data_IF_057719323657
#
_entry.id   IF_057719323657
#
_cell.length_a   1.000
_cell.length_b   1.000
_cell.length_c   1.000
_cell.angle_alpha   90.00
_cell.angle_beta   90.00
_cell.angle_gamma   90.00
#
_symmetry.space_group_name_H-M   'P 1'
#
loop_
_entity.id
_entity.type
_entity.pdbx_description
1 polymer ?
#
# COMPACT_ATOMS: atom_id res chain seq x y z
N UNK A 1 -5.20 18.56 5.25
CA UNK A 1 -5.45 18.02 6.74
C UNK A 1 -5.02 16.73 7.14
N UNK A 2 -4.50 16.35 8.31
CA UNK A 2 -3.80 15.29 8.53
C UNK A 2 -4.77 14.25 8.97
N UNK A 3 -5.10 12.99 8.57
CA UNK A 3 -6.24 12.23 8.78
C UNK A 3 -5.60 10.82 9.64
N UNK A 4 -4.06 10.52 9.94
CA UNK A 4 -4.37 9.24 10.72
C UNK A 4 -2.67 9.56 10.88
N UNK A 5 -1.91 8.97 11.70
CA UNK A 5 -0.27 8.77 11.66
C UNK A 5 0.27 7.21 11.28
N UNK A 6 1.22 7.53 10.71
CA UNK A 6 2.59 6.15 10.26
C UNK A 6 3.43 6.01 10.99
N UNK A 7 4.09 5.92 12.12
CA UNK A 7 5.36 5.95 12.19
C UNK A 7 6.46 5.37 11.63
N UNK A 8 6.14 3.76 11.42
CA UNK A 8 6.68 3.14 10.31
C UNK A 8 6.61 2.58 9.57
N UNK A 9 7.20 2.55 8.44
CA UNK A 9 6.98 1.97 7.16
C UNK A 9 7.73 0.83 6.83
N UNK A 10 7.23 -0.48 6.13
CA UNK A 10 7.73 -1.52 6.00
C UNK A 10 9.03 -2.10 6.83
N UNK A 11 8.58 -2.56 7.93
CA UNK A 11 9.63 -2.86 8.82
C UNK A 11 10.20 -4.29 9.09
N UNK A 12 10.67 -4.51 7.86
CA UNK A 12 10.81 -6.01 7.77
C UNK A 12 11.58 -6.73 8.82
N UNK A 13 11.80 -7.91 8.51
CA UNK A 13 12.30 -8.64 9.40
C UNK A 13 13.62 -8.87 8.31
N UNK A 14 15.18 -9.01 8.94
CA UNK A 14 15.97 -8.55 8.13
C UNK A 14 17.12 -9.85 9.03
N UNK A 15 17.05 -10.83 7.84
CA UNK A 15 17.64 -12.14 7.94
C UNK A 15 17.01 -12.93 8.88
N UNK A 16 17.79 -13.82 10.12
CA UNK A 16 16.97 -13.99 11.43
C UNK A 16 16.43 -12.90 12.37
N UNK A 17 16.60 -11.58 12.33
CA UNK A 17 15.80 -10.60 12.88
C UNK A 17 14.77 -10.29 12.77
N UNK A 18 13.74 -10.92 14.15
CA UNK A 18 12.39 -10.74 13.37
C UNK A 18 12.35 -8.83 14.22
N UNK A 19 11.50 -8.51 13.62
CA UNK A 19 11.07 -7.18 14.00
C UNK A 19 9.95 -7.75 15.57
N UNK A 20 10.93 -6.79 16.72
CA UNK A 20 10.21 -6.58 17.76
C UNK A 20 8.82 -5.81 18.14
N UNK A 21 7.89 -7.25 18.25
CA UNK A 21 6.14 -6.12 18.58
C UNK A 21 6.33 -5.32 19.46
N UNK A 22 7.36 -5.33 20.51
CA UNK A 22 6.91 -4.67 21.88
C UNK A 22 7.25 -3.33 21.14
N UNK A 23 8.52 -3.03 20.29
CA UNK A 23 8.81 -1.59 19.53
C UNK A 23 7.82 -0.96 19.02
N UNK A 24 6.91 -1.74 18.09
CA UNK A 24 5.74 -1.31 17.55
C UNK A 24 4.44 -0.66 18.37
N UNK A 25 4.48 -1.80 19.05
CA UNK A 25 3.14 -1.15 20.21
C UNK A 25 3.74 -0.44 21.35
N UNK A 26 4.97 0.00 21.94
CA UNK A 26 5.58 1.46 22.21
C UNK A 26 5.51 2.52 21.54
N UNK A 27 5.70 2.31 20.12
CA UNK A 27 5.44 3.41 19.24
C UNK A 27 4.45 4.22 18.75
N UNK A 28 3.39 3.05 18.79
CA UNK A 28 2.00 3.50 18.62
C UNK A 28 1.48 3.82 19.75
N UNK A 29 1.63 3.29 21.01
CA UNK A 29 1.08 3.76 22.18
C UNK A 29 1.72 5.61 22.20
N UNK A 30 3.10 5.54 22.63
CA UNK A 30 3.41 7.28 22.10
C UNK A 30 2.60 7.76 21.33
N UNK A 31 2.54 7.05 20.55
CA UNK A 31 1.65 8.09 19.12
C UNK A 31 0.30 8.46 19.40
N UNK A 32 -0.56 7.76 20.08
CA UNK A 32 -1.24 7.58 20.75
C UNK A 32 -1.62 8.81 21.92
N UNK A 33 -1.08 8.41 22.75
CA UNK A 33 -0.98 9.57 23.70
C UNK A 33 -0.28 10.83 23.26
N UNK A 34 0.47 11.12 21.70
CA UNK A 34 0.43 12.34 21.64
C UNK A 34 -0.50 13.09 20.57
N UNK A 35 -1.72 12.18 19.71
CA UNK A 35 -2.74 12.63 19.31
C UNK A 35 -3.76 11.79 19.95
N UNK A 36 -4.66 11.21 20.18
CA UNK A 36 -5.91 10.81 20.27
C UNK A 36 -6.53 10.57 19.64
N UNK A 37 -7.07 11.82 18.64
CA UNK A 37 -7.76 12.60 18.11
C UNK A 37 -8.15 11.59 16.48
N UNK A 38 -6.81 10.90 16.00
CA UNK A 38 -6.85 10.43 14.64
C UNK A 38 -6.02 8.65 15.07
N UNK A 39 -6.63 7.88 13.88
CA UNK A 39 -6.13 6.73 13.89
C UNK A 39 -4.75 6.57 13.62
N UNK A 40 -4.13 5.39 14.25
CA UNK A 40 -3.03 5.19 14.00
C UNK A 40 -2.43 4.08 13.17
N UNK A 41 -1.73 3.88 12.59
CA UNK A 41 -0.87 2.65 11.54
C UNK A 41 0.48 1.93 12.09
N UNK A 42 0.77 1.47 13.38
CA UNK A 42 2.12 1.03 13.43
C UNK A 42 2.71 0.77 12.87
N UNK A 43 2.63 0.16 12.05
CA UNK A 43 3.80 0.28 10.82
C UNK A 43 3.46 -0.39 9.25
N UNK A 44 3.29 0.81 8.44
CA UNK A 44 2.58 0.43 6.97
C UNK A 44 3.12 -1.22 6.53
N UNK A 45 2.38 -1.60 5.72
CA UNK A 45 2.85 -2.51 4.64
C UNK A 45 3.19 -3.93 5.19
N UNK A 46 3.33 -3.88 6.61
CA UNK A 46 4.00 -5.19 7.12
C UNK A 46 3.54 -5.71 8.72
N UNK A 47 3.75 -6.37 9.02
CA UNK A 47 3.29 -7.20 10.74
C UNK A 47 3.10 -6.42 11.35
N UNK A 48 1.58 -5.82 11.82
CA UNK A 48 1.10 -4.64 12.64
C UNK A 48 1.04 -6.26 14.12
N UNK A 49 1.33 -5.11 14.75
CA UNK A 49 1.62 -5.57 16.52
C UNK A 49 0.48 -4.84 17.38
N UNK A 50 0.11 -3.53 16.76
CA UNK A 50 -1.79 -2.87 17.12
C UNK A 50 -1.80 -1.77 16.54
N UNK A 51 -3.03 -1.84 15.56
CA UNK A 51 -3.03 -0.72 14.50
C UNK A 51 -4.44 -0.58 14.92
N UNK A 52 -4.68 1.28 14.25
CA UNK A 52 -6.44 0.75 14.52
C UNK A 52 -6.96 0.82 13.23
N UNK A 53 -5.97 0.88 11.67
CA UNK A 53 -6.24 0.63 10.43
C UNK A 53 -5.54 -0.66 10.39
N UNK A 54 -6.16 -1.51 9.80
CA UNK A 54 -5.26 -2.92 9.15
C UNK A 54 -4.95 -2.55 7.55
N UNK A 55 -3.84 -2.15 7.22
CA UNK A 55 -3.30 -2.25 6.27
C UNK A 55 -2.57 -2.80 5.40
N UNK A 56 -2.59 -2.94 4.28
CA UNK A 56 -1.46 -3.79 3.55
C UNK A 56 -1.13 -2.87 2.41
N UNK A 57 0.24 -3.38 1.74
CA UNK A 57 1.18 -3.30 0.48
C UNK A 57 0.37 -4.48 -0.04
N UNK A 58 0.45 -4.09 -1.19
CA UNK A 58 0.09 -5.27 -2.62
C UNK A 58 0.44 -4.90 -3.76
N UNK A 59 1.57 -4.95 -4.32
CA UNK A 59 2.19 -4.79 -5.72
C UNK A 59 1.46 -5.43 -6.64
N UNK A 60 0.96 -6.32 -6.68
CA UNK A 60 -0.03 -7.86 -7.62
C UNK A 60 -0.04 -6.78 -8.76
N UNK A 61 0.04 -6.78 -10.03
CA UNK A 61 0.10 -6.26 -11.17
C UNK A 61 -1.04 -7.01 -12.07
N UNK A 62 -1.50 -8.67 -11.75
CA UNK A 62 -2.06 -8.52 -12.88
C UNK A 62 -3.78 -8.14 -12.24
N UNK A 63 -4.49 -7.71 -13.20
CA UNK A 63 -5.77 -7.32 -12.51
C UNK A 63 -6.52 -8.44 -12.17
N UNK A 64 -6.86 -9.32 -13.09
CA UNK A 64 -7.50 -10.66 -12.99
C UNK A 64 -7.24 -11.08 -11.47
N UNK A 65 -6.30 -11.48 -10.81
CA UNK A 65 -5.81 -11.86 -9.73
C UNK A 65 -6.21 -10.94 -8.61
N UNK A 66 -5.73 -9.49 -9.14
CA UNK A 66 -5.64 -8.24 -7.94
C UNK A 66 -7.47 -8.19 -7.71
N UNK A 67 -8.32 -8.48 -8.37
CA UNK A 67 -9.85 -8.29 -8.62
C UNK A 67 -10.35 -9.27 -7.98
N UNK A 68 -10.32 -10.51 -8.01
CA UNK A 68 -10.34 -12.02 -7.63
C UNK A 68 -10.40 -11.95 -5.80
N UNK A 69 -8.76 -11.31 -5.32
CA UNK A 69 -8.34 -11.10 -4.01
C UNK A 69 -9.48 -10.28 -3.21
N UNK A 70 -9.74 -9.34 -3.86
CA UNK A 70 -9.69 -7.78 -3.36
C UNK A 70 -11.77 -7.98 -3.37
N UNK A 71 -11.80 -8.83 -4.21
CA UNK A 71 -13.63 -9.00 -4.18
C UNK A 71 -13.96 -10.15 -3.46
N UNK A 72 -12.89 -11.13 -2.89
CA UNK A 72 -13.28 -12.23 -1.86
C UNK A 72 -13.17 -11.29 -0.55
N UNK A 73 -12.70 -10.01 -0.24
CA UNK A 73 -12.82 -9.39 0.76
C UNK A 73 -14.21 -8.83 1.61
N UNK A 74 -14.19 -9.48 3.14
CA UNK A 74 -15.57 -9.05 3.42
C UNK A 74 -14.96 -8.54 4.84
N UNK A 75 -16.46 -7.93 5.20
CA UNK A 75 -15.98 -8.19 7.10
C UNK A 75 -15.42 -8.44 8.05
N UNK A 76 -15.46 -9.85 7.70
CA UNK A 76 -14.85 -11.38 8.96
C UNK A 76 -13.89 -11.57 8.31
N UNK A 77 -13.37 -11.33 6.99
CA UNK A 77 -12.27 -12.34 6.01
C UNK A 77 -11.73 -11.01 4.79
N UNK A 78 -10.08 -11.22 5.17
CA UNK A 78 -9.61 -10.01 4.61
C UNK A 78 -8.13 -10.64 3.65
N UNK A 79 -7.56 -10.60 2.65
CA UNK A 79 -6.28 -10.90 2.34
C UNK A 79 -5.34 -10.33 3.41
N UNK A 80 -4.71 -11.45 3.77
CA UNK A 80 -3.25 -11.09 5.04
C UNK A 80 -1.76 -11.76 3.94
N UNK A 81 -1.17 -10.68 3.86
CA UNK A 81 -0.05 -11.02 2.95
C UNK A 81 1.15 -11.76 4.14
N UNK A 82 0.42 -11.93 5.19
CA UNK A 82 1.94 -12.27 6.54
C UNK A 82 1.07 -13.36 7.33
N UNK A 83 0.19 -14.59 7.05
CA UNK A 83 -0.74 -15.20 7.99
C UNK A 83 0.36 -15.59 8.50
N UNK A 84 -0.54 -15.58 10.11
CA UNK A 84 0.11 -15.90 11.34
C UNK A 84 1.88 -15.11 12.00
N UNK A 85 1.02 -13.87 11.87
CA UNK A 85 2.33 -12.96 12.16
C UNK A 85 1.41 -11.64 12.81
N UNK A 86 0.72 -11.91 12.38
CA UNK A 86 -0.74 -10.44 12.86
C UNK A 86 -1.69 -10.99 13.14
N UNK A 87 -2.61 -10.47 13.66
CA UNK A 87 -4.24 -10.49 13.86
C UNK A 87 -4.85 -9.92 13.07
N UNK A 88 -6.14 -10.22 11.94
CA UNK A 88 -7.43 -9.06 11.78
C UNK A 88 -8.41 -9.05 13.43
N UNK A 89 -8.88 -7.75 13.46
CA UNK A 89 -9.53 -7.79 14.30
C UNK A 89 -11.01 -6.84 14.38
N UNK A 90 -10.94 -7.60 12.72
CA UNK A 90 -12.18 -6.13 12.39
C UNK A 90 -12.05 -4.79 12.44
N UNK A 91 -10.90 -4.85 12.13
CA UNK A 91 -10.22 -2.75 11.76
C UNK A 91 -10.40 -2.41 10.88
N UNK A 92 -11.10 -1.32 10.33
CA UNK A 92 -11.48 -0.98 9.07
C UNK A 92 -9.95 -1.14 8.02
N UNK A 93 -10.38 -2.22 6.73
CA UNK A 93 -9.22 -2.23 5.81
C UNK A 93 -8.79 -1.39 5.11
N UNK A 94 -7.76 -0.84 4.64
CA UNK A 94 -6.97 -0.22 4.07
C UNK A 94 -5.46 -0.61 3.00
N UNK A 95 -5.85 -0.09 1.79
CA UNK A 95 -4.68 -1.07 1.09
C UNK A 95 -3.70 0.50 0.76
N UNK A 96 -3.00 0.55 1.55
CA UNK A 96 -2.32 1.96 2.00
C UNK A 96 -1.05 1.83 0.57
N UNK A 97 -0.83 1.12 -0.17
CA UNK A 97 0.21 0.86 -1.25
C UNK A 97 -0.62 0.22 -1.94
N UNK A 98 -0.44 0.32 -3.52
CA UNK A 98 -0.92 -0.71 -4.54
C UNK A 98 -0.60 -0.09 -5.61
N UNK A 99 -0.20 -0.76 -7.05
CA UNK A 99 0.02 -0.19 -8.44
C UNK A 99 1.48 0.18 -8.60
N UNK A 100 2.05 1.06 -8.90
CA UNK A 100 3.33 1.36 -8.88
C UNK A 100 4.22 0.72 -9.80
N UNK A 101 3.37 0.08 -11.22
CA UNK A 101 3.83 0.09 -12.46
C UNK A 101 5.22 1.01 -13.22
N UNK A 102 6.00 0.79 -13.38
CA UNK A 102 6.69 1.13 -14.22
C UNK A 102 6.99 2.28 -15.44
N UNK A 103 6.60 3.13 -15.34
CA UNK A 103 6.29 3.75 -16.16
C UNK A 103 7.09 4.82 -16.45
N UNK A 104 8.23 5.39 -17.17
CA UNK A 104 9.43 5.80 -17.58
C UNK A 104 9.87 6.40 -19.29
N UNK A 105 9.04 6.35 -20.27
CA UNK A 105 9.03 6.49 -21.81
C UNK A 105 10.31 7.60 -21.91
N UNK A 106 11.08 6.07 -22.40
CA UNK A 106 12.36 6.75 -22.92
C UNK A 106 13.76 6.93 -22.23
N UNK A 107 13.41 6.44 -20.78
CA UNK A 107 14.31 6.20 -19.61
C UNK A 107 15.12 4.95 -19.53
N UNK A 108 16.49 4.40 -19.67
CA UNK A 108 16.88 3.50 -19.44
C UNK A 108 17.19 2.46 -18.21
N UNK A 109 17.26 3.65 -17.05
CA UNK A 109 17.60 3.28 -15.54
C UNK A 109 16.46 3.46 -14.97
N UNK A 110 15.87 2.88 -13.87
CA UNK A 110 14.59 3.10 -12.60
C UNK A 110 13.82 1.83 -12.74
N UNK A 111 13.31 1.43 -11.89
CA UNK A 111 12.21 0.31 -11.38
C UNK A 111 10.75 0.57 -10.92
N UNK A 112 10.26 0.00 -10.98
CA UNK A 112 8.75 0.00 -10.77
C UNK A 112 8.55 -1.69 -10.19
N UNK A 113 6.94 -1.75 -10.34
CA UNK A 113 6.37 -3.19 -9.51
C UNK A 113 5.81 -3.78 -10.80
N UNK A 114 6.46 -5.27 -11.09
CA UNK A 114 5.88 -6.45 -12.05
C UNK A 114 6.75 -5.22 -14.00
N UNK A 115 6.54 -6.22 -14.61
CA UNK A 115 6.57 -5.93 -15.65
C UNK A 115 6.37 -4.08 -16.23
N UNK A 116 7.02 -3.86 -17.01
CA UNK A 116 6.77 -2.40 -17.41
C UNK A 116 5.41 -2.68 -18.46
N UNK A 117 4.70 -1.60 -18.34
CA UNK A 117 3.60 -1.37 -19.69
C UNK A 117 4.26 -1.37 -20.37
N UNK A 118 3.34 -1.65 -22.19
CA UNK A 118 4.33 -1.46 -23.17
C UNK A 118 3.44 -0.30 -24.07
N UNK A 119 2.67 0.42 -23.04
CA UNK A 119 2.18 1.58 -23.82
C UNK A 119 0.83 2.25 -22.74
N UNK A 120 1.03 3.62 -23.12
CA UNK A 120 0.01 4.38 -22.19
C UNK A 120 -1.38 3.54 -21.89
N UNK A 121 -1.53 3.67 -22.92
CA UNK A 121 -3.14 2.68 -23.00
C UNK A 121 -3.58 1.44 -22.25
N UNK A 122 -1.69 0.39 -22.03
CA UNK A 122 -2.05 -0.54 -21.25
C UNK A 122 -1.95 -0.32 -19.42
N UNK A 123 -1.04 0.83 -19.23
CA UNK A 123 -0.80 1.60 -18.10
C UNK A 123 -2.05 1.65 -17.59
N UNK A 124 -2.98 2.58 -18.29
CA UNK A 124 -4.17 3.47 -17.91
C UNK A 124 -5.19 1.83 -17.40
N UNK A 125 -5.34 0.79 -18.62
CA UNK A 125 -6.08 -0.14 -18.22
C UNK A 125 -5.48 -1.01 -16.57
N UNK A 126 -4.44 -1.01 -16.45
CA UNK A 126 -3.94 -1.71 -15.35
C UNK A 126 -4.42 -0.68 -14.19
N UNK A 127 -3.98 0.39 -14.34
CA UNK A 127 -4.33 1.55 -13.15
C UNK A 127 -5.73 1.79 -12.87
N UNK A 128 -6.66 1.23 -13.97
CA UNK A 128 -8.16 1.47 -13.79
C UNK A 128 -8.84 0.34 -13.31
N UNK A 129 -8.42 -0.83 -13.75
CA UNK A 129 -8.99 -1.94 -12.93
C UNK A 129 -8.03 -2.35 -11.75
N UNK A 130 -7.11 -2.10 -11.83
CA UNK A 130 -6.47 -2.44 -10.46
C UNK A 130 -7.40 -1.50 -8.95
N UNK A 131 -7.45 -0.35 -9.41
CA UNK A 131 -8.29 1.38 -8.88
C UNK A 131 -9.70 0.64 -8.87
N UNK A 132 -10.69 -0.23 -9.41
CA UNK A 132 -11.76 -0.26 -9.35
C UNK A 132 -12.38 -1.57 -8.80
N UNK A 133 -11.57 -2.40 -8.81
CA UNK A 133 -11.42 -3.83 -7.97
C UNK A 133 -11.44 -3.05 -6.58
N UNK A 134 -10.72 -2.16 -6.45
CA UNK A 134 -10.25 -1.73 -4.44
C UNK A 134 -11.98 -0.93 -4.37
N UNK A 135 -12.16 0.32 -5.08
CA UNK A 135 -13.19 1.37 -4.81
C UNK A 135 -14.46 0.44 -4.58
N UNK A 136 -14.67 -0.47 -5.55
CA UNK A 136 -16.00 -1.66 -5.88
C UNK A 136 -16.48 -2.63 -4.55
N UNK A 137 -15.68 -2.50 -3.54
CA UNK A 137 -15.67 -3.59 -2.17
C UNK A 137 -15.99 -2.67 -1.13
N UNK A 138 -16.80 -2.25 -0.70
CA UNK A 138 -17.54 -1.55 0.34
C UNK A 138 -16.82 -1.98 1.48
N UNK A 139 -16.06 -2.93 1.71
CA UNK A 139 -15.13 -3.47 2.61
C UNK A 139 -13.79 -2.87 3.19
N UNK A 140 -13.47 -2.20 2.18
CA UNK A 140 -12.09 -1.19 1.69
C UNK A 140 -12.77 0.12 2.36
N UNK A 141 -11.99 0.54 3.57
CA UNK A 141 -12.14 1.92 3.79
C UNK A 141 -11.59 2.98 3.03
N UNK A 142 -10.22 2.73 2.06
CA UNK A 142 -9.28 3.51 1.91
C UNK A 142 -8.03 3.13 1.20
N UNK A 143 -7.88 3.67 0.16
CA UNK A 143 -6.97 2.91 -1.07
C UNK A 143 -5.64 4.47 -0.90
N UNK A 144 -4.58 3.78 -1.44
CA UNK A 144 -3.53 4.88 -1.87
C UNK A 144 -2.67 4.53 -2.79
N UNK A 145 -2.82 4.95 -4.33
CA UNK A 145 -1.70 4.44 -5.14
C UNK A 145 -0.55 4.96 -5.15
N UNK A 146 0.62 4.31 -5.40
CA UNK A 146 1.63 4.44 -5.59
C UNK A 146 2.48 4.47 -7.02
N UNK A 147 2.80 5.88 -7.47
CA UNK A 147 2.34 6.82 -6.27
C UNK A 147 2.60 7.62 -7.25
N UNK A 148 1.96 9.11 -6.44
CA UNK A 148 1.87 10.43 -6.86
C UNK A 148 2.89 11.09 -7.78
N UNK A 149 4.67 10.49 -7.66
CA UNK A 149 5.43 11.43 -8.46
C UNK A 149 6.22 10.58 -8.18
N UNK A 150 7.68 10.46 -9.40
CA UNK A 150 8.56 9.78 -9.47
C UNK A 150 9.41 9.93 -7.95
N UNK A 151 10.28 9.14 -7.47
CA UNK A 151 11.43 9.40 -6.25
C UNK A 151 12.88 8.77 -7.00
N UNK A 152 13.41 9.83 -7.61
CA UNK A 152 14.85 9.39 -8.07
C UNK A 152 14.61 7.91 -8.52
N UNK A 153 15.26 7.03 -8.49
CA UNK A 153 15.49 5.91 -9.62
C UNK A 153 13.91 4.74 -9.70
N UNK A 154 13.26 5.05 -8.58
CA UNK A 154 11.21 4.54 -8.53
C UNK A 154 10.70 5.54 -9.29
N UNK A 155 10.81 4.99 -10.70
CA UNK A 155 9.81 5.77 -11.97
C UNK A 155 8.10 4.80 -11.90
N UNK A 156 7.48 4.89 -11.22
CA UNK A 156 6.08 4.61 -11.09
C UNK A 156 5.09 5.30 -10.86
N UNK A 157 5.73 6.97 -10.90
CA UNK A 157 4.80 8.51 -10.25
C UNK A 157 3.88 8.35 -11.68
N UNK A 158 2.89 8.59 -11.25
CA UNK A 158 2.20 9.94 -12.39
C UNK A 158 2.44 10.56 -12.77
N UNK A 159 3.43 11.65 -12.30
CA UNK A 159 3.88 12.48 -12.37
C UNK A 159 5.84 12.08 -12.36
N UNK A 160 6.92 13.01 -12.85
CA UNK A 160 7.72 13.00 -13.19
C UNK A 160 8.23 13.32 -12.31
N UNK A 161 9.75 13.49 -11.60
CA UNK A 161 10.12 13.70 -10.36
C UNK A 161 10.09 15.30 -10.24
N UNK A 162 10.23 16.28 -11.33
CA UNK A 162 10.19 17.58 -11.67
C UNK A 162 8.44 17.94 -11.59
N UNK A 163 7.55 16.64 -11.63
CA UNK A 163 6.02 16.97 -11.31
C UNK A 163 5.40 17.34 -12.33
N UNK A 164 6.20 17.30 -14.00
CA UNK A 164 5.80 17.38 -14.92
C UNK A 164 4.26 16.09 -15.18
N UNK A 165 3.43 16.18 -15.74
CA UNK A 165 2.42 15.33 -16.03
C UNK A 165 3.50 13.88 -16.69
N UNK A 166 3.06 12.60 -16.78
CA UNK A 166 3.66 11.65 -17.75
C UNK A 166 2.77 11.19 -18.34
N UNK A 167 1.25 11.60 -18.31
CA UNK A 167 0.07 11.34 -19.37
C UNK A 167 -0.20 12.42 -20.07
N UNK A 168 -1.24 12.28 -21.49
CA UNK A 168 -1.66 13.21 -22.29
C UNK A 168 -3.33 13.09 -21.82
#
# INVERSE_FOLDING_TARGET
>A
SIIGWCPFNETWDQGRRRADKRVLEAVYLTTKAADPTRPVIDTSGNYHARTDLYDVHDYEQDVVQFAARYGAVTRDSIYEPHPGRQQYEGQPYFISEYGGAWWAPGQKKGWGYGKAPESEAEFGRRYTGLTRALMDNPHICALCYTQLYDVEQEQNGLYTYQREPKFS
#
